data_IF_474840577862
#
_entry.id   IF_474840577862
#
_cell.length_a   1.000
_cell.length_b   1.000
_cell.length_c   1.000
_cell.angle_alpha   90.00
_cell.angle_beta   90.00
_cell.angle_gamma   90.00
#
_symmetry.space_group_name_H-M   'P 1'
#
loop_
_entity.id
_entity.type
_entity.pdbx_description
1 polymer ?
#
# COMPACT_ATOMS: atom_id res chain seq x y z
N UNK A 1 21.23 -30.35 23.27
CA UNK A 1 21.41 -29.35 24.64
C UNK A 1 21.78 -30.35 25.24
N UNK A 2 21.69 -30.92 25.55
CA UNK A 2 22.32 -32.49 26.96
C UNK A 2 23.49 -33.12 25.72
N UNK A 3 22.82 -33.40 24.94
CA UNK A 3 23.68 -34.25 23.69
C UNK A 3 24.98 -33.46 23.02
N UNK A 4 25.13 -32.20 23.09
CA UNK A 4 25.94 -31.42 22.41
C UNK A 4 27.14 -31.16 23.54
N UNK A 5 26.37 -31.15 25.07
CA UNK A 5 27.07 -30.95 25.92
C UNK A 5 28.12 -31.99 26.57
N UNK A 6 27.51 -33.59 26.09
CA UNK A 6 27.91 -34.54 26.29
C UNK A 6 29.13 -34.95 25.24
N UNK A 7 28.96 -34.03 23.93
CA UNK A 7 30.20 -34.54 23.14
C UNK A 7 30.96 -33.21 23.55
N UNK A 8 30.96 -32.03 24.42
CA UNK A 8 32.36 -31.65 24.29
C UNK A 8 32.09 -30.12 23.69
N UNK A 9 30.87 -29.80 23.52
CA UNK A 9 30.49 -29.10 22.59
C UNK A 9 29.92 -27.36 23.29
N UNK A 10 29.72 -26.22 22.55
CA UNK A 10 28.85 -25.60 23.20
C UNK A 10 27.05 -25.11 22.32
N UNK A 11 26.56 -24.99 23.33
CA UNK A 11 24.98 -25.00 22.85
C UNK A 11 25.22 -23.93 21.62
N UNK A 12 24.66 -24.30 20.72
CA UNK A 12 24.10 -23.03 19.75
C UNK A 12 22.99 -22.15 20.50
N UNK A 13 23.60 -20.60 20.05
CA UNK A 13 22.64 -20.09 20.19
C UNK A 13 20.95 -19.34 19.15
N UNK A 14 19.92 -19.39 20.08
CA UNK A 14 18.83 -19.29 19.46
C UNK A 14 17.99 -18.15 20.13
N UNK A 15 16.58 -18.07 20.01
CA UNK A 15 15.34 -17.63 20.52
C UNK A 15 14.35 -18.23 19.63
N UNK A 16 13.14 -18.38 20.56
CA UNK A 16 11.52 -18.82 20.33
C UNK A 16 11.78 -17.77 19.52
N UNK A 17 10.74 -17.73 18.48
CA UNK A 17 9.34 -17.13 17.30
C UNK A 17 7.98 -17.52 17.73
N UNK A 18 7.64 -16.39 17.37
CA UNK A 18 5.90 -16.90 17.43
C UNK A 18 5.39 -17.27 16.20
N UNK A 19 4.17 -17.90 16.56
CA UNK A 19 3.09 -18.36 15.02
C UNK A 19 2.81 -17.38 14.13
N UNK A 20 2.44 -18.07 13.15
CA UNK A 20 2.06 -17.26 11.90
C UNK A 20 0.65 -17.51 11.83
N UNK A 21 -0.55 -16.83 12.32
CA UNK A 21 -1.88 -16.63 12.06
C UNK A 21 -2.50 -16.38 10.25
N UNK A 22 -3.80 -17.18 10.53
CA UNK A 22 -4.56 -16.72 9.20
C UNK A 22 -5.05 -15.23 9.46
N UNK A 23 -6.01 -14.96 8.39
CA UNK A 23 -6.45 -13.88 8.65
C UNK A 23 -7.83 -13.89 9.71
N UNK A 24 -7.98 -14.99 10.27
CA UNK A 24 -8.94 -15.58 11.10
C UNK A 24 -8.14 -15.38 12.52
N UNK A 25 -7.05 -15.29 12.51
CA UNK A 25 -5.78 -15.69 13.64
C UNK A 25 -5.79 -17.03 13.96
N UNK A 26 -6.35 -18.12 13.25
CA UNK A 26 -6.17 -19.62 13.32
C UNK A 26 -4.64 -19.87 12.92
N UNK A 27 -3.53 -20.69 13.32
CA UNK A 27 -2.26 -21.09 12.94
C UNK A 27 -2.20 -21.72 11.70
N UNK A 28 -1.55 -21.04 10.97
CA UNK A 28 -1.27 -21.82 9.66
C UNK A 28 -0.86 -23.01 9.24
N UNK A 29 -1.22 -23.88 8.03
CA UNK A 29 -0.72 -25.19 8.09
C UNK A 29 -0.81 -25.98 6.57
N UNK A 30 0.03 -26.40 6.53
CA UNK A 30 0.47 -26.29 5.14
C UNK A 30 -0.68 -27.37 4.06
N UNK A 31 -1.32 -28.38 4.95
CA UNK A 31 -2.57 -29.36 4.65
C UNK A 31 -3.92 -28.06 4.59
N UNK A 32 -3.88 -26.91 5.42
CA UNK A 32 -5.33 -26.22 5.44
C UNK A 32 -5.30 -25.33 3.95
N UNK A 33 -3.77 -25.27 3.55
CA UNK A 33 -3.36 -23.77 2.91
C UNK A 33 -3.93 -22.38 2.90
N UNK A 34 -4.08 -22.29 4.67
CA UNK A 34 -4.90 -21.03 5.07
C UNK A 34 -3.60 -19.69 5.56
N UNK A 35 -2.76 -19.79 4.57
CA UNK A 35 -1.71 -18.85 4.55
C UNK A 35 -0.80 -18.51 3.42
N UNK A 36 -0.10 -17.31 3.18
CA UNK A 36 0.40 -17.48 1.83
C UNK A 36 1.64 -17.89 2.10
N UNK A 37 2.60 -18.53 1.24
CA UNK A 37 3.51 -19.46 1.09
C UNK A 37 4.99 -18.17 0.72
N UNK A 38 5.85 -18.46 0.73
CA UNK A 38 6.83 -17.82 0.16
C UNK A 38 7.17 -17.65 -1.67
N UNK A 39 7.12 -18.82 -2.09
CA UNK A 39 6.40 -18.24 -3.50
C UNK A 39 5.28 -17.35 -4.00
N UNK A 40 4.21 -17.33 -2.99
CA UNK A 40 3.42 -16.56 -3.63
C UNK A 40 3.58 -15.15 -3.11
N UNK A 41 4.26 -14.92 -1.82
CA UNK A 41 4.93 -13.67 -1.65
C UNK A 41 5.45 -13.00 -2.49
N UNK A 42 6.53 -13.71 -3.44
CA UNK A 42 7.30 -13.39 -4.38
C UNK A 42 6.61 -12.87 -5.19
N UNK A 43 5.56 -13.28 -5.85
CA UNK A 43 4.80 -13.00 -6.78
C UNK A 43 4.54 -11.82 -6.97
N UNK A 44 3.98 -10.98 -5.69
CA UNK A 44 3.34 -9.68 -5.28
C UNK A 44 4.54 -8.82 -4.60
N UNK A 45 5.56 -9.05 -4.33
CA UNK A 45 6.67 -8.27 -3.48
C UNK A 45 8.05 -8.61 -3.47
N UNK A 46 9.08 -8.00 -3.20
CA UNK A 46 10.42 -8.08 -2.81
C UNK A 46 10.60 -9.37 -2.12
N UNK A 47 11.75 -10.09 -2.27
CA UNK A 47 12.53 -10.80 -0.85
C UNK A 47 12.60 -9.74 0.47
N UNK A 48 13.00 -8.87 0.19
CA UNK A 48 13.65 -7.80 1.28
C UNK A 48 12.54 -7.54 1.91
N UNK A 49 11.13 -7.34 1.26
CA UNK A 49 9.98 -6.42 1.94
C UNK A 49 9.51 -8.10 2.99
N UNK A 50 9.64 -9.38 2.59
CA UNK A 50 9.19 -10.71 3.56
C UNK A 50 10.24 -10.59 4.48
N UNK A 51 11.63 -10.45 4.24
CA UNK A 51 12.90 -10.78 5.11
C UNK A 51 12.49 -9.22 6.39
N UNK A 52 11.95 -8.56 5.78
CA UNK A 52 11.27 -7.42 7.07
C UNK A 52 10.54 -7.96 7.93
N UNK A 53 9.39 -8.16 7.23
CA UNK A 53 7.92 -8.47 7.73
C UNK A 53 8.45 -9.83 8.82
N UNK A 54 9.36 -10.61 8.22
CA UNK A 54 9.98 -11.80 9.08
C UNK A 54 10.68 -11.42 10.22
N UNK A 55 11.61 -10.37 10.28
CA UNK A 55 12.41 -9.81 11.30
C UNK A 55 11.72 -8.92 12.41
N UNK A 56 11.03 -7.93 11.57
CA UNK A 56 10.37 -7.38 12.62
C UNK A 56 9.20 -8.16 13.74
N UNK A 57 9.57 -7.44 14.98
CA UNK A 57 8.53 -8.40 16.07
C UNK A 57 8.72 -9.73 16.19
N UNK A 58 9.77 -10.53 16.46
CA UNK A 58 9.74 -12.33 16.07
C UNK A 58 9.44 -12.64 17.23
N UNK A 59 9.21 -12.30 18.39
CA UNK A 59 8.37 -12.85 19.65
C UNK A 59 6.99 -12.35 19.74
N UNK A 60 6.21 -11.83 18.89
CA UNK A 60 4.68 -11.52 18.86
C UNK A 60 4.18 -12.63 17.35
N UNK A 61 2.58 -13.09 17.36
CA UNK A 61 2.14 -13.78 16.59
C UNK A 61 1.77 -12.86 15.28
N UNK A 62 2.04 -12.93 14.12
CA UNK A 62 2.27 -12.35 13.10
C UNK A 62 0.90 -13.16 12.02
N UNK A 63 -0.12 -12.20 11.77
CA UNK A 63 -0.93 -12.81 10.68
C UNK A 63 -0.65 -12.80 9.56
N UNK A 64 0.15 -13.82 8.49
CA UNK A 64 0.43 -13.71 7.24
C UNK A 64 -0.13 -14.57 6.23
N UNK A 65 -1.60 -13.28 5.58
CA UNK A 65 -2.19 -13.80 4.29
C UNK A 65 -2.48 -12.53 3.41
N UNK A 66 -2.20 -12.95 2.45
CA UNK A 66 -2.32 -12.42 0.84
C UNK A 66 -2.44 -10.93 1.01
N UNK A 67 -3.63 -10.32 1.75
CA UNK A 67 -4.02 -8.72 1.94
C UNK A 67 -3.03 -8.13 3.32
N UNK A 68 -1.86 -8.78 3.99
CA UNK A 68 -1.38 -8.06 4.30
C UNK A 68 0.09 -7.56 3.92
N UNK A 69 0.13 -7.86 2.41
CA UNK A 69 1.39 -7.85 1.48
C UNK A 69 1.63 -6.24 1.26
N UNK A 70 0.34 -5.54 0.94
CA UNK A 70 1.02 -4.43 0.32
C UNK A 70 1.15 -3.33 1.53
N UNK A 71 0.38 -3.91 2.70
CA UNK A 71 0.97 -3.39 4.27
C UNK A 71 1.94 -3.48 4.62
N UNK A 72 3.23 -3.97 4.40
CA UNK A 72 3.78 -4.66 4.65
C UNK A 72 4.93 -4.40 3.99
N UNK A 73 4.75 -4.27 2.45
CA UNK A 73 5.77 -3.07 1.25
C UNK A 73 5.77 -1.71 1.57
N UNK A 74 4.16 -1.34 2.06
CA UNK A 74 4.38 0.36 2.35
C UNK A 74 5.16 0.37 3.43
N UNK A 75 5.32 -0.30 4.45
CA UNK A 75 6.04 -0.56 5.79
C UNK A 75 8.45 -0.33 5.16
N UNK A 76 7.75 -1.13 4.32
CA UNK A 76 9.45 -1.35 3.84
C UNK A 76 9.59 -0.71 3.29
N UNK A 77 8.93 0.67 2.62
CA UNK A 77 8.98 1.33 1.51
C UNK A 77 9.28 2.87 2.77
N UNK A 78 8.32 2.88 3.85
CA UNK A 78 8.42 4.06 4.73
C UNK A 78 9.62 4.08 5.42
N UNK A 79 10.54 2.57 5.53
CA UNK A 79 11.75 2.58 6.00
C UNK A 79 13.07 2.76 5.63
N UNK A 80 12.53 2.56 3.70
CA UNK A 80 14.20 3.21 3.07
C UNK A 80 13.58 5.12 3.27
N UNK A 81 12.63 5.12 3.39
CA UNK A 81 12.50 6.84 3.51
C UNK A 81 13.19 7.70 4.46
N UNK A 82 12.70 6.60 5.93
CA UNK A 82 13.32 6.96 7.24
C UNK A 82 14.77 6.66 7.14
N UNK A 83 15.35 6.03 6.47
CA UNK A 83 17.00 4.83 6.40
C UNK A 83 17.92 7.13 5.58
N UNK A 84 17.19 7.69 5.16
CA UNK A 84 17.84 8.45 4.28
C UNK A 84 18.21 9.69 5.23
N UNK A 85 17.60 9.67 6.13
CA UNK A 85 17.77 11.05 7.25
C UNK A 85 18.74 10.45 8.78
N UNK A 86 18.83 8.96 8.41
CA UNK A 86 19.13 8.39 9.70
C UNK A 86 20.91 8.88 9.90
N UNK A 87 21.81 8.60 11.09
CA UNK A 87 22.58 8.70 11.12
C UNK A 87 23.52 7.31 10.97
N UNK A 88 24.55 7.13 10.79
CA UNK A 88 25.51 5.42 11.01
C UNK A 88 24.98 4.68 12.23
N UNK A 89 24.32 5.95 13.27
CA UNK A 89 24.00 4.77 14.86
C UNK A 89 22.80 4.79 14.86
N UNK A 90 21.89 5.28 14.02
CA UNK A 90 20.41 5.67 14.09
C UNK A 90 20.14 4.40 12.93
N UNK A 91 21.38 4.11 11.60
CA UNK A 91 20.52 2.90 10.63
C UNK A 91 21.26 1.64 11.56
N UNK A 92 22.80 1.27 12.42
CA UNK A 92 21.99 0.18 12.91
C UNK A 92 20.72 -0.14 13.82
N UNK A 93 20.10 0.55 14.01
CA UNK A 93 18.92 0.35 14.94
C UNK A 93 17.63 0.10 14.15
N UNK A 94 18.11 0.49 12.21
CA UNK A 94 17.27 0.48 11.20
C UNK A 94 16.75 -1.34 10.92
N UNK A 95 15.99 -1.70 10.84
CA UNK A 95 15.74 -3.30 10.48
C UNK A 95 16.19 -3.30 9.23
N UNK A 96 15.86 -2.41 8.41
CA UNK A 96 16.47 -2.85 6.74
C UNK A 96 18.45 -2.68 6.79
N UNK A 97 18.81 -2.18 8.07
CA UNK A 97 20.28 -2.36 7.41
C UNK A 97 20.53 -3.53 8.04
N UNK A 98 19.98 -4.30 8.39
CA UNK A 98 20.02 -6.21 8.39
C UNK A 98 19.53 -6.43 7.49
N UNK A 99 18.64 -6.49 7.11
CA UNK A 99 18.02 -7.30 6.10
C UNK A 99 18.84 -6.61 4.98
N UNK A 100 19.52 -5.87 4.54
CA UNK A 100 20.08 -5.44 3.02
C UNK A 100 21.81 -5.66 3.67
N UNK A 101 22.10 -6.21 4.69
CA UNK A 101 23.80 -6.44 5.22
C UNK A 101 24.35 -5.28 5.17
N UNK A 102 24.00 -4.10 5.83
CA UNK A 102 24.16 -2.62 5.82
C UNK A 102 24.67 -2.00 4.29
N UNK A 103 24.11 -2.57 3.36
CA UNK A 103 23.44 -2.01 2.12
C UNK A 103 22.22 -1.81 2.01
N UNK A 104 21.54 -0.56 2.29
CA UNK A 104 20.56 -0.06 2.46
C UNK A 104 20.35 0.57 1.33
N UNK A 105 19.30 0.35 0.14
CA UNK A 105 18.50 1.04 -0.81
C UNK A 105 18.95 2.39 -0.55
N UNK A 106 19.16 3.42 -1.70
CA UNK A 106 18.61 4.62 -1.77
C UNK A 106 18.13 5.14 -2.98
N UNK A 107 16.40 4.75 -2.94
CA UNK A 107 15.76 5.31 -3.82
C UNK A 107 14.89 5.90 -3.36
N UNK A 108 14.42 7.39 -3.69
CA UNK A 108 13.25 7.93 -3.89
C UNK A 108 11.79 7.81 -3.51
N UNK A 109 10.95 7.49 -2.91
CA UNK A 109 9.72 6.98 -2.90
C UNK A 109 8.90 7.90 -3.67
N UNK A 110 8.20 7.30 -4.80
CA UNK A 110 7.32 8.12 -5.76
C UNK A 110 5.78 8.07 -5.20
N UNK A 111 5.68 6.86 -4.79
CA UNK A 111 4.34 6.63 -4.50
C UNK A 111 4.26 5.31 -3.41
N UNK A 112 3.53 4.71 -2.36
CA UNK A 112 3.55 4.17 -1.40
C UNK A 112 2.54 2.69 -2.84
N UNK A 113 2.77 1.16 -2.26
CA UNK A 113 2.44 0.18 -3.36
C UNK A 113 0.83 -0.15 -3.05
N UNK A 114 0.04 0.68 -1.87
CA UNK A 114 -1.14 0.69 -1.75
C UNK A 114 -1.68 1.67 -2.47
N UNK A 115 -1.32 3.01 -3.17
CA UNK A 115 -1.79 4.17 -3.74
C UNK A 115 -1.06 3.40 -5.24
N UNK A 116 -0.27 2.89 -5.21
CA UNK A 116 -0.38 1.76 -7.07
C UNK A 116 -1.20 1.16 -7.41
N UNK A 117 -1.79 0.32 -6.33
CA UNK A 117 -2.75 -0.42 -6.58
C UNK A 117 -3.89 0.38 -6.77
N UNK A 118 -4.45 1.31 -6.47
CA UNK A 118 -5.81 1.97 -7.00
C UNK A 118 -5.41 2.75 -8.01
N UNK A 119 -4.05 3.37 -8.18
CA UNK A 119 -3.91 3.39 -9.87
C UNK A 119 -4.07 2.41 -10.84
N UNK A 120 -3.66 1.13 -10.70
CA UNK A 120 -3.79 0.04 -11.75
C UNK A 120 -5.36 0.01 -11.58
N UNK A 121 -5.86 -0.21 -10.52
CA UNK A 121 -7.55 -0.36 -10.46
C UNK A 121 -8.12 0.71 -11.03
N UNK A 122 -8.45 1.91 -10.89
CA UNK A 122 -8.93 3.24 -11.70
C UNK A 122 -8.64 3.29 -12.86
N UNK A 123 -7.09 3.42 -13.50
CA UNK A 123 -6.97 3.22 -15.18
C UNK A 123 -7.24 2.56 -15.76
N UNK A 124 -7.47 0.86 -15.50
CA UNK A 124 -7.84 -0.61 -15.76
C UNK A 124 -6.42 -0.70 -16.90
N UNK A 125 -4.92 -0.43 -15.93
CA UNK A 125 -3.85 -0.37 -16.74
C UNK A 125 -3.45 -2.13 -16.43
N UNK A 126 -3.38 -2.60 -17.49
CA UNK A 126 -2.93 -3.91 -17.89
C UNK A 126 -1.29 -4.04 -18.09
N UNK A 127 -0.77 -3.20 -18.56
CA UNK A 127 0.74 -2.60 -18.74
C UNK A 127 1.46 -2.19 -17.48
N UNK A 128 2.65 -2.53 -17.31
CA UNK A 128 3.83 -1.65 -16.89
C UNK A 128 3.68 -0.12 -18.10
N UNK A 129 3.54 -0.21 -18.91
CA UNK A 129 3.70 1.10 -20.04
C UNK A 129 2.83 1.99 -19.47
N UNK A 130 1.59 1.54 -19.28
CA UNK A 130 0.38 2.25 -19.16
C UNK A 130 0.75 3.14 -17.54
N UNK A 131 0.81 2.41 -16.60
CA UNK A 131 1.41 2.68 -15.47
C UNK A 131 2.29 3.75 -15.11
N UNK A 132 3.87 3.56 -15.87
CA UNK A 132 4.85 4.43 -16.56
C UNK A 132 4.37 5.86 -17.23
N UNK A 133 3.46 5.98 -17.61
CA UNK A 133 2.94 7.11 -18.33
C UNK A 133 1.98 7.84 -17.22
N UNK A 134 1.37 7.53 -16.67
CA UNK A 134 0.35 8.58 -15.20
C UNK A 134 1.83 9.15 -14.78
N UNK A 135 3.36 7.92 -14.31
CA UNK A 135 3.90 8.52 -13.08
C UNK A 135 5.03 9.42 -13.91
N UNK A 136 4.57 9.65 -14.71
CA UNK A 136 5.74 10.42 -15.65
C UNK A 136 5.10 11.93 -16.10
N UNK A 137 3.80 11.81 -16.01
CA UNK A 137 2.84 12.94 -15.82
C UNK A 137 2.76 14.02 -14.98
N UNK A 138 3.20 13.07 -13.89
CA UNK A 138 3.55 13.64 -12.22
C UNK A 138 4.81 13.76 -11.99
N UNK A 139 6.03 13.19 -12.42
CA UNK A 139 7.47 14.03 -12.03
C UNK A 139 8.31 13.38 -13.34
N UNK A 140 8.84 14.38 -14.56
CA UNK A 140 9.15 14.64 -15.57
C UNK A 140 10.08 13.71 -15.89
N UNK A 141 11.28 13.58 -14.40
CA UNK A 141 12.46 12.98 -14.73
C UNK A 141 12.79 11.65 -14.21
N UNK A 142 11.65 10.67 -14.12
CA UNK A 142 12.29 9.62 -13.34
C UNK A 142 11.86 8.03 -14.58
N UNK A 143 12.71 7.46 -14.53
CA UNK A 143 12.97 6.50 -15.77
C UNK A 143 13.22 5.01 -14.70
N UNK A 144 13.32 4.09 -15.91
CA UNK A 144 13.24 2.42 -14.88
C UNK A 144 14.17 2.30 -14.82
N UNK A 145 15.36 3.07 -14.93
CA UNK A 145 16.63 2.30 -14.57
C UNK A 145 17.11 3.52 -13.69
N UNK A 146 16.29 4.65 -13.24
CA UNK A 146 17.13 4.98 -11.90
C UNK A 146 15.93 4.97 -10.77
N UNK A 147 15.16 4.44 -11.14
CA UNK A 147 13.46 4.07 -9.78
C UNK A 147 14.09 2.00 -9.79
N UNK A 148 14.74 1.73 -9.85
CA UNK A 148 14.86 0.12 -9.98
C UNK A 148 13.69 -0.26 -8.75
N UNK A 149 13.24 -0.02 -7.92
CA UNK A 149 12.44 -0.88 -6.62
C UNK A 149 11.47 -0.29 -7.06
N UNK A 150 10.73 0.98 -7.67
CA UNK A 150 9.86 1.71 -7.95
C UNK A 150 9.27 1.11 -9.59
N UNK A 151 10.16 0.23 -10.11
CA UNK A 151 9.49 -0.72 -11.57
C UNK A 151 9.46 -1.76 -11.38
N UNK A 152 10.18 -2.65 -10.16
CA UNK A 152 9.48 -3.70 -10.10
C UNK A 152 8.15 -3.53 -9.06
N UNK A 153 7.84 -2.28 -8.24
CA UNK A 153 6.35 -2.18 -7.73
C UNK A 153 5.91 -2.03 -8.56
N UNK A 154 5.64 -1.89 -9.36
CA UNK A 154 4.96 -1.73 -10.97
C UNK A 154 4.41 -2.80 -11.36
N UNK A 155 5.49 -3.77 -11.29
CA UNK A 155 4.89 -4.95 -11.59
C UNK A 155 3.98 -5.94 -10.92
N UNK A 156 4.71 -5.78 -9.85
CA UNK A 156 4.30 -6.50 -8.62
C UNK A 156 2.83 -5.88 -8.48
N UNK A 157 2.41 -4.71 -8.39
CA UNK A 157 0.89 -4.01 -8.42
C UNK A 157 0.12 -4.73 -9.58
N UNK A 158 0.25 -4.82 -10.51
CA UNK A 158 -0.21 -5.81 -11.89
C UNK A 158 -0.75 -6.60 -11.35
N UNK A 159 -0.08 -7.86 -11.12
CA UNK A 159 0.12 -8.77 -10.73
C UNK A 159 -0.94 -8.92 -9.26
N UNK A 160 -0.69 -8.21 -8.17
CA UNK A 160 -1.67 -8.44 -7.11
C UNK A 160 -2.90 -7.75 -7.41
N UNK A 161 -3.02 -6.77 -8.28
CA UNK A 161 -4.40 -5.99 -8.47
C UNK A 161 -5.58 -8.05 -9.65
N UNK A 162 -4.54 -8.06 -10.32
CA UNK A 162 -5.38 -9.26 -11.21
C UNK A 162 -5.64 -10.18 -10.28
N UNK A 163 -4.67 -10.58 -9.48
CA UNK A 163 -4.97 -12.46 -8.97
C UNK A 163 -5.58 -12.03 -7.59
N UNK A 164 -5.66 -10.88 -6.57
CA UNK A 164 -6.02 -10.61 -5.27
C UNK A 164 -7.59 -9.57 -5.26
N UNK A 165 -7.14 -8.53 -5.70
CA UNK A 165 -7.92 -7.27 -5.71
C UNK A 165 -9.09 -7.23 -6.77
N UNK A 166 -8.92 -8.11 -7.98
CA UNK A 166 -9.75 -7.92 -8.89
C UNK A 166 -10.98 -8.52 -8.44
N UNK A 167 -11.05 -9.93 -7.72
CA UNK A 167 -11.83 -10.98 -7.22
C UNK A 167 -12.79 -10.44 -6.03
N UNK A 168 -12.35 -9.90 -5.28
CA UNK A 168 -13.19 -9.21 -3.56
C UNK A 168 -13.52 -7.63 -3.72
N UNK A 169 -13.92 -7.48 -5.14
CA UNK A 169 -14.44 -5.86 -4.97
C UNK A 169 -16.10 -5.86 -4.58
N UNK A 170 -16.27 -4.99 -3.81
CA UNK A 170 -17.44 -4.50 -3.78
C UNK A 170 -18.18 -3.30 -3.53
N UNK A 171 -18.44 -3.15 -4.52
CA UNK A 171 -19.06 -1.58 -4.63
C UNK A 171 -20.31 -1.52 -4.46
N UNK A 172 -20.00 -0.59 -3.64
CA UNK A 172 -21.54 0.31 -2.52
C UNK A 172 -22.47 1.38 -3.23
N UNK A 173 -23.38 1.21 -3.54
CA UNK A 173 -24.39 2.37 -4.03
C UNK A 173 -24.45 3.24 -3.02
N UNK A 174 -24.21 4.20 -3.58
CA UNK A 174 -25.11 5.31 -2.55
C UNK A 174 -25.99 5.72 -2.69
N UNK A 175 -26.67 5.85 -1.50
CA UNK A 175 -27.75 6.50 -0.86
C UNK A 175 -28.25 7.58 -1.56
N UNK A 176 -29.82 8.51 -1.25
CA UNK A 176 -29.49 9.76 -1.82
C UNK A 176 -28.83 11.21 -1.13
N UNK A 177 -28.73 10.88 0.07
CA UNK A 177 -27.72 12.03 1.03
C UNK A 177 -26.24 11.74 0.52
N UNK A 178 -25.88 10.46 0.62
CA UNK A 178 -24.28 10.50 0.18
C UNK A 178 -24.19 10.71 -1.81
N UNK A 179 -24.84 10.08 -2.37
CA UNK A 179 -24.48 11.01 -3.82
C UNK A 179 -24.88 12.19 -4.27
N UNK A 180 -25.87 12.87 -3.39
CA UNK A 180 -25.70 14.68 -3.18
C UNK A 180 -24.25 14.50 -2.83
N UNK A 181 -23.77 14.17 -1.71
CA UNK A 181 -22.35 14.52 -1.39
C UNK A 181 -20.99 14.37 -2.20
N UNK A 182 -21.64 12.98 -2.87
CA UNK A 182 -20.59 13.05 -3.93
C UNK A 182 -20.58 13.72 -5.10
N UNK A 183 -21.55 14.61 -5.58
CA UNK A 183 -22.14 15.64 -6.37
C UNK A 183 -21.37 17.11 -5.84
N UNK A 184 -21.26 17.04 -4.52
CA UNK A 184 -20.97 18.40 -4.06
C UNK A 184 -19.09 18.49 -4.52
N UNK A 185 -18.89 16.70 -4.30
CA UNK A 185 -17.05 16.82 -4.41
C UNK A 185 -16.79 17.20 -6.10
N UNK A 186 -17.94 16.63 -6.67
CA UNK A 186 -17.68 16.48 -7.90
C UNK A 186 -17.11 18.51 -8.69
N UNK A 187 -18.35 19.05 -8.16
CA UNK A 187 -18.25 20.70 -8.33
C UNK A 187 -17.41 21.03 -7.58
N UNK A 188 -16.72 20.89 -6.50
CA UNK A 188 -15.90 21.48 -5.66
C UNK A 188 -14.30 21.06 -6.25
N UNK A 189 -14.42 19.89 -7.09
CA UNK A 189 -13.34 19.19 -7.78
C UNK A 189 -13.14 20.44 -9.08
N UNK A 190 -14.36 20.86 -9.89
CA UNK A 190 -14.37 21.20 -11.12
C UNK A 190 -14.09 22.51 -10.80
N UNK A 191 -13.86 23.09 -9.82
CA UNK A 191 -13.83 24.62 -9.38
C UNK A 191 -12.45 25.09 -9.43
N UNK A 192 -11.49 23.65 -8.54
CA UNK A 192 -10.26 23.62 -8.59
C UNK A 192 -9.22 23.60 -9.57
N UNK A 193 -8.00 24.62 -9.24
CA UNK A 193 -6.87 24.71 -10.60
C UNK A 193 -6.57 23.43 -11.03
N UNK A 194 -5.97 23.60 -12.24
CA UNK A 194 -4.99 22.03 -13.04
C UNK A 194 -3.47 22.02 -12.14
N UNK A 195 -3.04 23.28 -11.58
CA UNK A 195 -1.79 23.48 -10.53
C UNK A 195 -2.15 23.24 -9.37
N UNK A 196 -2.93 22.71 -8.56
CA UNK A 196 -3.51 23.07 -7.04
C UNK A 196 -2.56 21.60 -6.19
N UNK A 197 -1.93 22.00 -5.35
CA UNK A 197 -1.44 20.89 -4.48
C UNK A 197 -2.16 19.67 -4.16
N UNK A 198 -1.24 18.86 -3.74
CA UNK A 198 -2.15 18.08 -3.51
C UNK A 198 -2.77 17.86 -1.73
N UNK A 199 -2.19 18.45 -0.94
CA UNK A 199 -2.25 19.06 0.13
C UNK A 199 -3.74 19.95 0.34
N UNK A 200 -3.55 20.82 -0.93
CA UNK A 200 -4.77 21.51 -1.18
C UNK A 200 -6.22 20.79 -1.46
N UNK A 201 -5.89 19.97 -2.24
CA UNK A 201 -6.56 19.21 -2.51
C UNK A 201 -7.44 18.54 -1.87
N UNK A 202 -6.56 17.83 -1.37
CA UNK A 202 -6.86 16.83 -0.06
C UNK A 202 -8.02 18.16 0.94
N UNK A 203 -7.16 19.38 1.34
CA UNK A 203 -7.94 20.04 2.18
C UNK A 203 -9.60 20.10 1.76
N UNK A 204 -9.66 20.99 0.55
CA UNK A 204 -10.85 20.55 -0.23
C UNK A 204 -11.99 19.41 0.07
N UNK A 205 -11.32 18.10 -0.32
CA UNK A 205 -12.11 16.87 0.23
C UNK A 205 -12.39 16.55 1.53
N UNK A 206 -11.69 17.38 2.40
CA UNK A 206 -12.22 17.41 3.99
C UNK A 206 -13.43 18.37 3.91
N UNK A 207 -13.17 19.81 3.36
CA UNK A 207 -14.38 21.09 3.43
C UNK A 207 -15.69 20.66 2.89
N UNK A 208 -15.45 19.10 1.82
CA UNK A 208 -16.88 19.12 1.31
C UNK A 208 -17.12 17.67 2.53
N UNK A 209 -16.73 17.16 3.24
CA UNK A 209 -16.97 16.08 3.74
C UNK A 209 -17.58 16.82 5.50
N UNK A 210 -17.32 17.94 5.76
CA UNK A 210 -18.00 18.59 6.47
C UNK A 210 -18.88 19.57 6.31
N UNK A 211 -18.66 19.94 5.35
CA UNK A 211 -20.18 20.66 5.13
C UNK A 211 -21.64 19.78 4.28
N UNK A 212 -21.22 18.54 4.03
CA UNK A 212 -22.18 17.20 4.07
C UNK A 212 -22.64 16.19 5.37
N UNK A 213 -22.13 16.83 6.54
CA UNK A 213 -22.58 15.98 7.68
C UNK A 213 -21.55 14.86 8.45
N UNK A 214 -20.35 15.11 7.58
CA UNK A 214 -19.03 14.52 8.41
C UNK A 214 -18.20 14.56 9.51
N UNK A 215 -18.61 16.20 9.45
CA UNK A 215 -17.77 17.29 10.71
C UNK A 215 -17.35 15.74 11.55
N UNK A 216 -18.08 15.32 12.43
CA UNK A 216 -18.28 14.55 13.47
C UNK A 216 -16.87 13.34 13.31
N UNK A 217 -17.21 12.70 11.98
CA UNK A 217 -16.77 11.73 11.35
C UNK A 217 -15.93 11.40 10.13
N UNK A 218 -15.26 12.18 9.95
CA UNK A 218 -14.55 12.52 8.66
C UNK A 218 -14.03 11.22 7.92
N UNK A 219 -13.63 10.03 8.65
CA UNK A 219 -13.55 8.60 8.59
C UNK A 219 -14.82 7.67 7.81
N UNK A 220 -16.08 8.36 7.95
CA UNK A 220 -17.19 7.79 7.06
C UNK A 220 -17.16 8.50 5.94
N UNK A 221 -16.62 9.46 5.98
CA UNK A 221 -16.59 10.04 4.24
C UNK A 221 -15.67 9.48 3.78
N UNK A 222 -14.31 9.68 3.63
CA UNK A 222 -13.51 8.46 3.00
C UNK A 222 -13.93 7.41 3.22
N UNK A 223 -14.48 6.79 3.74
CA UNK A 223 -14.90 5.42 3.43
C UNK A 223 -16.13 5.05 2.36
N UNK A 224 -16.80 6.01 2.42
CA UNK A 224 -17.83 6.39 1.67
C UNK A 224 -17.37 6.55 -0.03
N UNK A 225 -16.37 7.44 -0.61
CA UNK A 225 -15.86 7.96 -1.26
C UNK A 225 -14.88 6.34 -1.93
N UNK A 226 -14.30 5.76 -0.94
CA UNK A 226 -13.49 4.40 -1.40
C UNK A 226 -14.06 3.32 -2.02
N UNK A 227 -15.44 2.86 -0.95
CA UNK A 227 -16.64 2.17 -1.64
C UNK A 227 -17.16 2.30 -2.40
N UNK A 228 -17.40 3.31 -3.08
CA UNK A 228 -18.51 3.65 -4.25
C UNK A 228 -17.58 3.75 -5.37
N UNK A 229 -16.05 4.54 -5.31
CA UNK A 229 -15.65 4.67 -6.38
C UNK A 229 -14.53 3.61 -6.76
N UNK A 230 -13.80 2.84 -5.58
CA UNK A 230 -12.74 1.92 -5.64
C UNK A 230 -13.32 0.20 -5.40
N UNK A 231 -13.97 0.57 -4.60
CA UNK A 231 -14.99 -0.76 -4.17
C UNK A 231 -13.91 -1.42 -2.85
N UNK A 232 -13.58 -0.21 -2.28
CA UNK A 232 -12.76 -0.70 -1.03
C UNK A 232 -12.89 -0.22 0.13
N UNK A 233 -12.70 -0.45 1.31
CA UNK A 233 -13.03 0.48 2.63
C UNK A 233 -11.90 1.90 3.10
N UNK A 234 -10.96 1.40 2.42
CA UNK A 234 -9.81 2.23 2.73
C UNK A 234 -8.55 1.97 1.34
N UNK A 235 -7.94 3.54 1.65
CA UNK A 235 -7.43 3.63 0.53
C UNK A 235 -5.92 4.88 1.30
N UNK A 236 -5.46 5.36 -0.41
CA UNK A 236 -4.70 6.51 0.43
C UNK A 236 -5.03 7.52 0.45
N UNK A 237 -4.09 8.83 0.47
CA UNK A 237 -4.64 10.02 0.83
C UNK A 237 -5.08 10.51 -0.69
N UNK A 238 -6.36 10.75 -1.10
CA UNK A 238 -7.14 11.24 -2.23
C UNK A 238 -6.41 12.36 -3.10
N UNK A 239 -6.03 13.57 -1.72
CA UNK A 239 -5.42 14.21 -2.68
C UNK A 239 -4.36 14.02 -3.56
N UNK A 240 -3.42 13.29 -2.97
CA UNK A 240 -2.36 12.57 -3.71
C UNK A 240 -2.88 12.08 -5.01
N UNK A 241 -3.87 10.92 -4.93
CA UNK A 241 -4.22 10.09 -5.63
C UNK A 241 -4.74 10.80 -7.42
N UNK A 242 -5.60 12.03 -6.34
CA UNK A 242 -5.57 12.77 -7.72
C UNK A 242 -4.76 13.42 -8.77
N UNK A 243 -3.65 14.01 -7.90
CA UNK A 243 -3.14 14.42 -8.50
C UNK A 243 -1.80 13.75 -9.41
N UNK A 244 -2.10 12.13 -9.26
CA UNK A 244 -1.71 11.75 -10.20
C UNK A 244 -2.36 11.03 -10.85
N UNK A 245 -3.79 10.76 -10.84
CA UNK A 245 -4.73 9.82 -11.82
C UNK A 245 -5.17 11.09 -12.68
N UNK A 246 -5.43 12.23 -11.91
CA UNK A 246 -5.64 13.12 -12.97
C UNK A 246 -7.45 13.50 -12.71
N UNK A 247 -7.33 15.37 -11.79
CA UNK A 247 -8.72 15.86 -11.54
C UNK A 247 -9.54 15.74 -12.52
N UNK A 248 -10.04 15.47 -14.09
CA UNK A 248 -10.74 15.62 -14.68
C UNK A 248 -11.09 13.65 -14.86
N UNK A 249 -10.43 13.22 -14.83
CA UNK A 249 -10.32 11.28 -15.04
C UNK A 249 -11.15 11.25 -13.29
N UNK A 250 -10.77 11.55 -12.38
CA UNK A 250 -11.41 11.86 -11.14
C UNK A 250 -13.21 11.73 -11.47
N UNK A 251 -13.13 13.30 -11.84
CA UNK A 251 -14.56 13.68 -11.78
C UNK A 251 -15.53 12.63 -12.56
N UNK A 252 -14.77 11.79 -13.64
CA UNK A 252 -15.52 11.25 -14.38
C UNK A 252 -15.95 9.82 -14.10
N UNK A 253 -14.88 9.24 -13.50
CA UNK A 253 -14.99 8.32 -12.62
C UNK A 253 -16.08 8.33 -11.43
N UNK A 254 -16.06 9.38 -10.57
CA UNK A 254 -17.01 9.60 -9.59
C UNK A 254 -18.62 9.17 -10.67
N UNK A 255 -18.44 10.20 -11.77
CA UNK A 255 -19.86 9.86 -12.20
C UNK A 255 -20.22 9.05 -12.86
N UNK A 256 -19.49 7.86 -13.41
CA UNK A 256 -19.69 6.89 -13.84
C UNK A 256 -20.36 6.23 -12.34
N UNK A 257 -19.58 5.98 -11.61
CA UNK A 257 -20.07 4.87 -10.03
C UNK A 257 -21.36 5.49 -9.35
N UNK A 258 -21.88 6.81 -9.30
CA UNK A 258 -23.29 7.45 -9.31
C UNK A 258 -24.30 7.39 -9.97
N UNK A 259 -23.58 6.99 -11.04
CA UNK A 259 -25.48 6.77 -12.01
C UNK A 259 -25.45 5.09 -12.22
#
# INVERSE_FOLDING_TARGET
TKIIKLLGKNNPSGFAYELFLDDKGEKISKSKGNGVTIEEWLNYASPESLSLFMYQNPKRAKKLYKEIVPKAVDEYLDLIEKSKKQDARELLLNPLWHVHNGKVPYEDSIMSFSMLLNLVETSNATTEEMLWKFVKNYKKNITKDNFPIFNNLIKYSIKYFNDVVKQNKKYKKPNFTEKKALLDLISNLEKCSDNMKPEDIQTEIYTVGKNNGYKENLREWFKLIYEVVFGVENGPRLGFFISFFGRKEMISLIKEKIN
#
